data_IF_131950445056
#
_entry.id   IF_131950445056
#
_cell.length_a   1.000
_cell.length_b   1.000
_cell.length_c   1.000
_cell.angle_alpha   90.00
_cell.angle_beta   90.00
_cell.angle_gamma   90.00
#
_symmetry.space_group_name_H-M   'P 1'
#
loop_
_entity.id
_entity.type
_entity.pdbx_description
1 polymer ?
#
# COMPACT_ATOMS: atom_id res chain seq x y z
N UNK A 1 6.51 -2.65 21.70
CA UNK A 1 5.50 -2.39 20.73
C UNK A 1 5.80 -1.54 20.11
N UNK A 2 5.62 -1.65 18.27
CA UNK A 2 5.81 -0.81 17.38
C UNK A 2 4.21 -0.02 17.36
N UNK A 3 4.58 1.61 17.30
CA UNK A 3 3.58 2.37 17.31
C UNK A 3 3.53 2.77 15.98
N UNK A 4 2.00 2.30 15.13
CA UNK A 4 1.81 2.74 13.80
C UNK A 4 0.99 3.98 14.15
N UNK A 5 1.23 5.34 13.38
CA UNK A 5 0.59 6.37 12.97
C UNK A 5 0.06 5.89 11.79
N UNK A 6 -1.48 6.49 11.26
CA UNK A 6 -1.91 6.73 10.09
C UNK A 6 -1.18 7.89 9.15
N UNK A 7 -0.53 7.75 8.49
CA UNK A 7 -0.28 9.07 7.57
C UNK A 7 -0.88 9.26 6.37
N UNK A 8 -1.98 8.37 6.20
CA UNK A 8 -2.18 8.64 4.37
C UNK A 8 -3.37 7.65 4.08
N UNK A 9 -3.56 7.68 2.87
CA UNK A 9 -3.93 6.22 2.09
C UNK A 9 -3.88 5.81 0.60
N UNK A 10 -3.90 4.97 0.25
CA UNK A 10 -4.01 4.44 -1.03
C UNK A 10 -5.43 4.69 -1.90
N UNK A 11 -5.21 5.03 -2.43
CA UNK A 11 -6.36 5.71 -3.96
C UNK A 11 -6.48 5.88 -5.03
N UNK A 12 -7.56 5.10 -5.53
CA UNK A 12 -7.23 4.76 -6.77
C UNK A 12 -7.16 5.07 -7.64
N UNK A 13 -6.51 5.18 -8.64
CA UNK A 13 -5.74 6.44 -9.98
C UNK A 13 -6.76 5.48 -11.68
N UNK A 14 -6.30 6.22 -12.70
CA UNK A 14 -5.99 5.85 -13.92
C UNK A 14 -5.72 4.24 -14.19
N UNK A 15 -6.64 3.70 -15.30
CA UNK A 15 -5.43 2.32 -15.68
C UNK A 15 -4.71 1.52 -14.48
N UNK A 16 -5.36 0.79 -13.62
CA UNK A 16 -4.73 0.49 -12.19
C UNK A 16 -3.47 0.93 -11.61
N UNK A 17 -2.82 1.96 -11.98
CA UNK A 17 -2.89 3.01 -10.92
C UNK A 17 -2.99 3.07 -9.81
N UNK A 18 -2.43 2.99 -8.60
CA UNK A 18 -2.54 3.42 -7.32
C UNK A 18 -1.81 4.32 -6.62
N UNK A 19 -2.42 5.34 -5.94
CA UNK A 19 -1.72 6.71 -6.19
C UNK A 19 -1.58 6.53 -4.16
N UNK A 20 -0.48 6.38 -3.88
CA UNK A 20 -0.12 6.42 -2.18
C UNK A 20 -0.12 8.12 -2.09
N UNK A 21 -0.99 8.38 -1.32
CA UNK A 21 -1.22 9.83 -0.41
C UNK A 21 -0.60 9.44 0.75
N UNK A 22 -0.13 10.71 0.66
CA UNK A 22 -0.01 11.56 2.46
C UNK A 22 -0.44 12.24 2.89
N UNK A 23 -1.15 12.52 4.29
CA UNK A 23 -2.13 13.39 4.48
C UNK A 23 -0.91 14.56 4.55
N UNK A 24 -1.64 16.10 4.59
CA UNK A 24 -1.00 16.62 4.18
C UNK A 24 0.22 17.06 3.09
N UNK A 25 0.91 16.01 2.72
CA UNK A 25 2.03 16.29 1.85
C UNK A 25 1.32 16.11 0.35
N UNK A 26 0.25 15.14 0.05
CA UNK A 26 0.08 15.09 -1.46
C UNK A 26 0.37 13.45 -2.14
N UNK A 27 0.46 13.36 -3.12
CA UNK A 27 0.79 12.26 -3.80
C UNK A 27 2.51 11.88 -3.68
N UNK A 28 2.96 11.48 -3.09
CA UNK A 28 4.00 10.78 -2.84
C UNK A 28 4.64 9.84 -3.51
N UNK A 29 4.03 9.08 -4.73
CA UNK A 29 4.35 7.79 -5.48
C UNK A 29 2.76 7.22 -5.77
N UNK A 30 3.39 5.72 -6.81
CA UNK A 30 2.27 4.91 -7.30
C UNK A 30 2.91 3.96 -7.01
N UNK A 31 1.80 2.61 -7.42
CA UNK A 31 1.79 1.20 -7.13
C UNK A 31 0.94 0.84 -8.26
N UNK A 32 1.20 -0.18 -9.23
CA UNK A 32 0.45 -0.98 -10.29
C UNK A 32 -0.42 -1.98 -9.38
N UNK A 33 -1.90 -2.10 -9.67
CA UNK A 33 -2.28 -2.73 -8.98
C UNK A 33 -1.78 -4.79 -9.14
N UNK A 34 -1.08 -4.63 -10.76
CA UNK A 34 -0.25 -5.52 -10.80
C UNK A 34 0.54 -6.23 -9.82
N UNK A 35 1.50 -5.38 -9.23
CA UNK A 35 2.53 -5.48 -8.46
C UNK A 35 1.93 -5.72 -6.98
N UNK A 36 0.93 -5.03 -6.50
CA UNK A 36 0.38 -5.48 -5.23
C UNK A 36 -0.55 -6.76 -5.15
N UNK A 37 -0.77 -7.27 -6.54
CA UNK A 37 -1.49 -8.38 -6.55
C UNK A 37 -0.74 -9.82 -6.50
N UNK A 38 0.31 -9.75 -7.23
CA UNK A 38 1.98 -10.00 -7.23
C UNK A 38 1.97 -10.57 -5.64
N UNK A 39 2.30 -9.26 -5.32
CA UNK A 39 3.01 -9.28 -3.83
C UNK A 39 2.45 -10.18 -2.86
N UNK A 40 0.90 -10.15 -2.89
CA UNK A 40 -0.36 -10.52 -2.43
C UNK A 40 -0.47 -11.92 -2.70
N UNK A 41 0.14 -12.17 -3.54
CA UNK A 41 0.70 -14.10 -3.77
C UNK A 41 1.85 -14.55 -3.64
N UNK A 42 2.70 -13.47 -2.91
CA UNK A 42 4.11 -13.94 -2.40
C UNK A 42 5.14 -14.08 -3.50
N UNK A 43 5.04 -13.00 -4.77
CA UNK A 43 5.91 -13.25 -5.93
C UNK A 43 5.61 -11.40 -5.86
N UNK A 44 7.05 -11.20 -6.16
CA UNK A 44 6.99 -9.38 -6.18
C UNK A 44 8.06 -9.06 -6.11
N UNK A 45 8.37 -7.55 -6.23
CA UNK A 45 9.93 -6.97 -6.50
C UNK A 45 9.85 -6.69 -4.90
N UNK A 46 10.36 -7.48 -4.27
CA UNK A 46 11.15 -7.30 -2.24
C UNK A 46 11.77 -6.45 -1.87
N UNK A 47 12.51 -5.46 -3.27
CA UNK A 47 13.00 -4.27 -2.94
C UNK A 47 12.23 -2.91 -2.41
N UNK A 48 10.95 -3.32 -3.05
CA UNK A 48 10.04 -2.01 -2.71
C UNK A 48 8.84 -2.32 -2.52
N UNK A 49 8.47 -3.57 -2.49
CA UNK A 49 7.15 -4.11 -2.23
C UNK A 49 7.56 -5.70 -1.61
N UNK A 50 6.94 -5.48 -0.13
CA UNK A 50 7.04 -6.86 1.05
C UNK A 50 5.69 -7.30 1.41
N UNK A 51 5.08 -8.61 0.98
CA UNK A 51 4.38 -9.17 1.72
C UNK A 51 4.93 -9.39 3.84
N UNK A 52 3.97 -8.69 4.50
CA UNK A 52 4.92 -9.16 6.14
C UNK A 52 4.63 -11.07 6.04
N UNK A 53 5.07 -11.29 7.38
CA UNK A 53 5.56 -13.07 7.04
C UNK A 53 4.32 -13.18 7.45
N UNK A 54 3.34 -12.53 8.07
CA UNK A 54 2.25 -12.91 8.91
C UNK A 54 1.15 -12.66 7.80
N UNK A 55 1.34 -12.37 6.46
CA UNK A 55 0.55 -11.70 5.10
C UNK A 55 -0.07 -10.88 5.33
N UNK A 56 -0.79 -9.94 6.66
CA UNK A 56 -1.67 -9.29 7.07
C UNK A 56 -1.55 -7.87 6.72
N UNK A 57 -0.08 -7.75 6.13
CA UNK A 57 0.29 -6.29 5.67
C UNK A 57 1.12 -6.63 4.12
N UNK A 58 1.06 -5.26 3.84
CA UNK A 58 1.84 -5.02 2.35
C UNK A 58 3.35 -3.70 3.27
N UNK A 59 4.21 -3.54 3.45
CA UNK A 59 5.43 -2.80 3.63
C UNK A 59 5.91 -2.12 2.09
N UNK A 60 5.77 -1.16 1.65
CA UNK A 60 5.70 -0.35 0.45
C UNK A 60 7.18 1.15 0.58
N UNK A 61 8.19 0.78 0.36
CA UNK A 61 9.18 1.35 0.06
C UNK A 61 8.90 2.88 -0.76
N UNK A 62 8.81 3.92 -0.65
CA UNK A 62 8.74 5.04 -1.32
C UNK A 62 9.16 6.44 -0.73
N UNK A 63 10.00 6.68 -1.69
CA UNK A 63 11.06 7.97 -1.68
C UNK A 63 11.89 8.00 -0.28
N UNK A 64 12.29 6.97 -0.04
CA UNK A 64 13.49 5.95 0.82
C UNK A 64 12.69 6.03 1.73
N UNK A 65 11.67 5.66 2.20
CA UNK A 65 11.07 5.88 3.50
C UNK A 65 9.77 4.53 3.80
N UNK A 66 9.85 3.36 4.48
CA UNK A 66 9.01 2.04 4.64
C UNK A 66 7.37 3.03 5.06
N UNK A 67 6.60 2.38 4.44
CA UNK A 67 5.25 2.83 4.66
C UNK A 67 4.53 1.23 4.94
N UNK A 68 3.31 0.72 5.81
CA UNK A 68 2.38 0.12 5.66
C UNK A 68 0.98 0.52 5.49
N UNK A 69 0.64 -1.36 4.78
CA UNK A 69 -1.17 -1.00 4.77
C UNK A 69 -1.52 -2.12 5.05
N UNK A 70 -2.28 -2.46 5.15
CA UNK A 70 -3.32 -3.54 5.67
C UNK A 70 -3.35 -4.37 4.19
N UNK A 71 -3.37 -5.72 4.33
CA UNK A 71 -3.73 -6.72 2.92
C UNK A 71 -5.07 -6.93 3.05
N UNK A 72 -6.13 -6.91 3.67
CA UNK A 72 -7.23 -7.13 3.85
C UNK A 72 -7.79 -5.45 3.17
N UNK A 73 -7.19 -4.49 3.30
CA UNK A 73 -7.58 -3.57 3.02
C UNK A 73 -7.47 -3.37 1.32
N UNK A 74 -6.61 -3.86 0.92
CA UNK A 74 -5.52 -3.35 -0.52
C UNK A 74 -6.26 -4.79 -1.27
N UNK A 75 -6.93 -5.78 -0.84
CA UNK A 75 -7.80 -6.79 -1.81
C UNK A 75 -8.92 -6.06 -1.38
N UNK A 76 -9.61 -5.41 -0.67
CA UNK A 76 -11.08 -4.89 -0.78
C UNK A 76 -10.72 -3.36 -1.41
N UNK A 77 -9.81 -2.72 -1.60
CA UNK A 77 -9.82 -1.88 -2.71
C UNK A 77 -9.80 -2.21 -4.38
N UNK A 78 -9.45 -3.58 -4.45
CA UNK A 78 -9.02 -3.70 -6.00
C UNK A 78 -9.68 -4.65 -6.46
N UNK A 79 -10.96 -5.57 -4.69
CA UNK A 79 -11.72 -6.49 -5.36
C UNK A 79 -13.05 -4.88 -6.27
N UNK A 80 -13.30 -3.89 -5.17
CA UNK A 80 -14.52 -2.97 -5.23
C UNK A 80 -14.10 -1.57 -5.65
N UNK A 81 -13.23 -1.78 -6.85
CA UNK A 81 -12.58 -0.83 -7.10
C UNK A 81 -13.46 0.17 -8.19
N UNK A 82 -13.42 1.52 -8.42
CA UNK A 82 -12.12 2.33 -7.75
C UNK A 82 -12.69 2.90 -6.21
N UNK A 83 -13.81 1.93 -5.53
CA UNK A 83 -15.13 2.98 -4.34
C UNK A 83 -14.21 2.96 -3.21
N UNK A 84 -13.30 1.94 -3.18
CA UNK A 84 -12.78 1.89 -1.57
C UNK A 84 -11.41 2.67 -1.73
N UNK A 85 -10.38 2.65 -0.28
CA UNK A 85 -9.36 2.95 -0.15
C UNK A 85 -8.23 2.56 0.84
N UNK A 86 -7.20 1.77 1.00
CA UNK A 86 -6.78 1.70 2.33
C UNK A 86 -5.95 2.46 2.83
N UNK A 87 -5.80 2.29 4.27
CA UNK A 87 -4.94 3.37 5.09
C UNK A 87 -3.60 2.72 5.02
N UNK A 88 -2.82 3.54 4.99
CA UNK A 88 -1.24 3.99 5.00
C UNK A 88 -1.05 4.44 6.13
N UNK A 89 0.10 3.70 6.57
CA UNK A 89 0.65 3.66 7.94
C UNK A 89 2.05 3.70 8.19
N UNK A 90 2.78 4.19 9.20
CA UNK A 90 4.14 3.95 9.31
C UNK A 90 4.86 3.62 10.74
N UNK A 91 5.12 3.61 11.15
CA UNK A 91 6.17 3.30 12.30
C UNK A 91 6.95 4.44 12.87
N UNK A 92 6.36 4.34 14.05
CA UNK A 92 7.24 5.39 14.85
C UNK A 92 7.71 5.33 15.66
#
# INVERSE_FOLDING_TARGET
>A
MNNYLKVGRLIAGPEGWIRVMKDGSGEIGRVHQSDLLLTLAGIGPAEWLKLSGSGRSIQLMIQGAWYVVLAKQVRGMIRDWPKKKAALWRLI
#
